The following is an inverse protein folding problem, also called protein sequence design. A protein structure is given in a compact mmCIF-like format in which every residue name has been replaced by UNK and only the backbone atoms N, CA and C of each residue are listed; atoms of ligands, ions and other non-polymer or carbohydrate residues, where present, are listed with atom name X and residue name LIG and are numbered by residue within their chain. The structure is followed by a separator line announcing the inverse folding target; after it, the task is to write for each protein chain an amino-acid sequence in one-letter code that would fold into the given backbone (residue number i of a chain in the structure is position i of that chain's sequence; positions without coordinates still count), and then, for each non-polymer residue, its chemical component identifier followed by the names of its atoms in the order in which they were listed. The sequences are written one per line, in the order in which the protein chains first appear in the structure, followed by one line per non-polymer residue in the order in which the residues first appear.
data_IF_605884957517
#
_entry.id   IF_605884957517
#
_cell.length_a   1.000
_cell.length_b   1.000
_cell.length_c   1.000
_cell.angle_alpha   90.00
_cell.angle_beta   90.00
_cell.angle_gamma   90.00
#
_symmetry.space_group_name_H-M   'P 1'
#
loop_
_entity.id
_entity.type
_entity.pdbx_description
1 polymer ?
#
# COMPACT_ATOMS: atom_id res chain seq x y z
N UNK A 1 12.53 -2.80 16.43
CA UNK A 1 13.53 -3.31 17.36
C UNK A 1 14.58 -2.38 17.36
N UNK A 2 15.16 -2.87 18.59
CA UNK A 2 16.38 -2.18 19.03
C UNK A 2 17.82 -1.68 18.02
N UNK A 3 18.23 -0.51 17.80
CA UNK A 3 19.24 -0.51 16.53
C UNK A 3 20.34 -1.86 16.54
N UNK A 4 20.71 -1.85 18.27
CA UNK A 4 21.56 -2.55 18.45
C UNK A 4 21.72 -3.98 18.83
N UNK A 5 20.65 -4.57 17.96
CA UNK A 5 21.06 -5.90 18.85
C UNK A 5 21.95 -6.86 17.51
N UNK A 6 22.88 -7.25 17.38
CA UNK A 6 23.56 -7.74 17.00
C UNK A 6 23.29 -9.78 16.70
N UNK A 7 22.87 -9.70 15.64
CA UNK A 7 22.16 -11.04 15.12
C UNK A 7 23.54 -11.98 14.90
N UNK A 8 24.28 -12.91 15.75
CA UNK A 8 24.39 -14.18 14.80
C UNK A 8 23.93 -15.30 14.34
N UNK A 9 24.27 -15.42 13.45
CA UNK A 9 23.35 -16.51 12.84
C UNK A 9 23.32 -17.83 13.46
N UNK A 10 21.91 -17.71 13.68
CA UNK A 10 21.72 -19.20 14.71
C UNK A 10 20.92 -20.20 13.84
N UNK A 11 20.70 -21.26 14.18
CA UNK A 11 20.29 -22.45 13.72
C UNK A 11 18.90 -22.64 13.45
N UNK A 12 18.15 -21.22 12.99
CA UNK A 12 16.74 -21.00 12.64
C UNK A 12 16.59 -21.49 11.43
N UNK A 13 16.91 -22.04 10.57
CA UNK A 13 16.99 -22.04 9.14
C UNK A 13 17.69 -23.90 9.53
N UNK A 14 16.91 -24.38 8.45
CA UNK A 14 17.31 -26.29 8.31
C UNK A 14 18.96 -26.34 8.00
N UNK A 15 18.99 -25.67 7.15
CA UNK A 15 20.52 -25.25 6.42
C UNK A 15 21.33 -24.15 6.47
N UNK A 16 21.94 -24.37 7.54
CA UNK A 16 22.88 -22.82 8.27
C UNK A 16 23.85 -22.18 6.78
N UNK A 17 24.28 -22.96 5.90
CA UNK A 17 24.64 -22.45 4.35
C UNK A 17 23.94 -21.64 3.81
N UNK A 18 22.45 -21.72 3.76
CA UNK A 18 21.63 -20.99 3.08
C UNK A 18 21.40 -19.52 3.43
N UNK A 19 20.80 -19.71 4.92
CA UNK A 19 21.31 -18.28 5.60
C UNK A 19 22.15 -17.62 5.76
N UNK A 20 23.47 -17.98 5.64
CA UNK A 20 24.85 -17.80 5.37
C UNK A 20 24.57 -16.77 3.76
N UNK A 21 24.17 -17.35 2.92
CA UNK A 21 24.44 -17.28 1.94
C UNK A 21 23.13 -15.47 1.14
N UNK A 22 22.16 -16.01 2.18
CA UNK A 22 20.84 -15.07 2.24
C UNK A 22 21.55 -13.41 2.85
N UNK A 23 22.13 -13.75 3.83
CA UNK A 23 22.78 -12.62 4.63
C UNK A 23 23.91 -12.33 4.03
N UNK A 24 24.45 -12.57 2.66
CA UNK A 24 25.74 -12.08 2.64
C UNK A 24 25.02 -11.32 1.14
N UNK A 25 24.33 -11.79 0.61
CA UNK A 25 23.53 -11.33 -0.32
C UNK A 25 22.61 -9.69 -0.05
N UNK A 26 21.82 -9.50 1.01
CA UNK A 26 21.41 -8.62 1.90
C UNK A 26 22.75 -7.52 2.12
N UNK A 27 23.45 -7.81 2.65
CA UNK A 27 24.33 -7.31 3.08
C UNK A 27 25.02 -6.14 1.70
N UNK A 28 25.37 -6.95 0.68
CA UNK A 28 26.19 -6.81 -0.47
C UNK A 28 25.03 -5.70 -1.12
N UNK A 29 23.81 -5.59 -0.96
CA UNK A 29 22.45 -4.87 -0.96
C UNK A 29 21.91 -3.78 0.37
N UNK A 30 23.01 -3.68 1.10
CA UNK A 30 23.09 -2.62 2.26
C UNK A 30 21.50 -3.05 2.89
N UNK A 31 20.93 -4.45 2.71
CA UNK A 31 19.62 -4.58 3.21
C UNK A 31 19.61 -4.76 4.86
N UNK A 32 20.83 -4.81 4.65
CA UNK A 32 21.07 -5.19 6.61
C UNK A 32 22.56 -4.56 6.31
N UNK A 33 23.41 -4.38 8.05
CA UNK A 33 24.62 -4.23 8.19
C UNK A 33 25.70 -5.75 8.41
N UNK A 34 26.53 -5.79 7.80
CA UNK A 34 27.85 -6.45 8.57
C UNK A 34 28.78 -6.09 9.83
N UNK A 35 28.47 -6.56 10.81
CA UNK A 35 29.35 -6.05 11.94
C UNK A 35 30.57 -7.12 12.25
N UNK A 36 30.59 -8.08 11.80
CA UNK A 36 31.68 -8.98 11.73
C UNK A 36 31.40 -9.90 10.97
N UNK A 37 32.74 -11.02 10.92
CA UNK A 37 32.54 -12.23 10.33
C UNK A 37 31.27 -13.27 10.36
N UNK A 38 30.55 -13.63 9.19
CA UNK A 38 28.60 -14.11 9.59
C UNK A 38 28.05 -12.99 10.95
N UNK A 39 28.59 -12.27 10.98
CA UNK A 39 27.75 -10.97 11.98
C UNK A 39 27.03 -10.55 11.33
N UNK A 40 25.67 -10.07 11.79
CA UNK A 40 24.57 -8.73 11.04
C UNK A 40 23.48 -8.42 12.00
N UNK A 41 23.54 -6.77 11.48
CA UNK A 41 22.89 -5.80 12.36
C UNK A 41 21.28 -5.26 11.26
N UNK A 42 20.73 -4.77 12.24
CA UNK A 42 19.26 -4.21 11.74
C UNK A 42 20.24 -3.04 11.06
N UNK A 43 19.79 -2.56 10.08
CA UNK A 43 19.54 -1.23 9.73
C UNK A 43 18.96 -0.15 9.16
N UNK A 44 18.44 0.90 8.45
CA UNK A 44 17.64 1.99 8.26
C UNK A 44 16.59 1.53 7.28
N UNK A 45 17.50 0.31 6.05
CA UNK A 45 16.74 -0.32 5.30
C UNK A 45 16.15 -1.79 6.14
N UNK A 46 16.54 -2.18 6.54
CA UNK A 46 15.96 -3.35 7.66
C UNK A 46 14.96 -2.66 8.16
N UNK A 47 14.64 -1.76 8.90
CA UNK A 47 13.77 -1.14 9.53
C UNK A 47 12.51 -0.75 8.77
N UNK A 48 12.91 -0.48 7.50
CA UNK A 48 12.05 0.45 6.31
C UNK A 48 11.09 -0.80 5.54
N UNK A 49 11.91 -2.39 5.78
CA UNK A 49 11.31 -3.61 5.27
C UNK A 49 10.49 -4.23 6.05
N UNK A 50 10.33 -3.64 7.90
CA UNK A 50 9.59 -4.19 8.63
C UNK A 50 8.62 -4.11 8.59
N UNK A 51 7.20 -4.46 9.47
CA UNK A 51 5.51 -3.74 9.38
C UNK A 51 5.95 -2.38 9.90
N UNK A 52 5.38 -1.53 9.59
CA UNK A 52 3.86 -1.45 8.30
C UNK A 52 5.16 -1.32 6.94
N UNK A 53 5.83 -1.14 6.49
CA UNK A 53 6.58 -1.03 5.35
C UNK A 53 6.73 -2.47 4.24
N UNK A 54 6.65 -3.71 5.61
CA UNK A 54 6.71 -5.02 4.75
C UNK A 54 5.33 -4.76 3.69
N UNK A 55 4.34 -4.35 4.16
CA UNK A 55 3.18 -4.52 3.38
C UNK A 55 3.37 -4.09 1.83
N UNK A 56 4.53 -2.99 1.51
CA UNK A 56 4.63 -2.85 0.18
C UNK A 56 5.32 -3.67 -0.37
N UNK A 57 6.16 -4.43 -0.11
CA UNK A 57 6.50 -5.97 -0.79
C UNK A 57 5.81 -6.64 -0.49
N UNK A 58 4.81 -7.05 0.46
CA UNK A 58 3.89 -8.24 -0.49
C UNK A 58 3.14 -7.66 -0.76
N UNK A 59 2.47 -6.22 -1.05
CA UNK A 59 1.96 -5.89 -2.19
C UNK A 59 2.13 -6.54 -3.85
N UNK A 60 3.64 -5.59 -3.90
CA UNK A 60 4.22 -5.76 -5.08
C UNK A 60 3.99 -6.96 -4.96
N UNK A 61 4.67 -7.99 -4.55
CA UNK A 61 5.00 -9.53 -4.70
C UNK A 61 4.02 -10.04 -5.22
N UNK A 62 2.81 -9.69 -4.59
CA UNK A 62 1.84 -10.77 -4.94
C UNK A 62 1.09 -10.29 -5.71
N UNK A 63 0.90 -8.88 -5.94
CA UNK A 63 -0.36 -8.58 -6.75
C UNK A 63 0.34 -7.65 -8.56
N UNK A 64 1.61 -6.84 -7.92
CA UNK A 64 2.18 -6.01 -9.03
C UNK A 64 3.11 -6.81 -9.56
N UNK A 65 3.84 -7.61 -9.05
CA UNK A 65 4.87 -8.41 -10.00
C UNK A 65 4.61 -9.58 -11.08
N UNK A 66 3.32 -9.96 -11.28
CA UNK A 66 2.77 -11.12 -11.85
C UNK A 66 2.22 -9.64 -13.50
N UNK A 67 1.79 -8.90 -12.62
CA UNK A 67 1.34 -7.84 -13.96
C UNK A 67 2.36 -7.18 -14.81
N UNK A 68 3.55 -6.74 -13.90
CA UNK A 68 4.66 -6.28 -14.46
C UNK A 68 5.63 -7.40 -15.51
N UNK A 69 5.23 -9.06 -15.07
CA UNK A 69 6.26 -9.58 -15.60
C UNK A 69 5.30 -9.95 -16.97
N UNK A 70 4.38 -10.13 -17.10
CA UNK A 70 3.27 -9.72 -18.39
C UNK A 70 2.90 -8.80 -19.12
N UNK A 71 3.89 -7.65 -18.94
CA UNK A 71 3.36 -6.47 -19.75
C UNK A 71 4.05 -6.29 -21.08
N UNK A 72 5.61 -7.03 -21.01
CA UNK A 72 6.54 -7.62 -22.46
C UNK A 72 5.94 -8.58 -23.36
N UNK A 73 5.26 -9.79 -22.70
CA UNK A 73 4.17 -10.31 -23.43
C UNK A 73 3.09 -9.89 -24.14
N UNK A 74 2.17 -9.21 -23.34
CA UNK A 74 1.11 -8.62 -23.53
C UNK A 74 1.65 -7.81 -24.39
N UNK A 75 1.94 -6.64 -24.78
CA UNK A 75 2.44 -5.42 -25.71
C UNK A 75 2.67 -6.45 -26.91
N UNK A 76 3.40 -7.07 -27.20
CA UNK A 76 3.98 -7.85 -27.93
C UNK A 76 2.55 -8.66 -28.79
N UNK A 77 2.04 -9.42 -28.00
CA UNK A 77 0.29 -10.19 -28.53
C UNK A 77 -0.29 -9.01 -29.39
N UNK A 78 -0.30 -7.71 -28.55
CA UNK A 78 -0.76 -6.82 -28.72
C UNK A 78 -0.65 -5.83 -29.61
N UNK A 79 0.87 -5.97 -30.48
CA UNK A 79 1.49 -5.27 -31.70
C UNK A 79 1.81 -3.58 -30.89
N UNK A 80 2.40 -3.28 -29.60
CA UNK A 80 2.56 -2.57 -29.18
C UNK A 80 1.31 -0.99 -29.09
N UNK A 81 -0.05 -1.80 -29.00
CA UNK A 81 -0.95 -0.61 -28.80
C UNK A 81 -1.18 -0.61 -27.94
N UNK A 82 -2.18 0.73 -27.26
CA UNK A 82 -2.53 1.07 -26.62
C UNK A 82 -3.61 0.17 -25.54
N UNK A 83 -3.82 -0.05 -24.20
CA UNK A 83 -5.12 -0.76 -23.75
C UNK A 83 -6.12 0.05 -23.61
N UNK A 84 -7.33 -0.48 -24.47
CA UNK A 84 -8.66 0.41 -24.55
C UNK A 84 -9.83 -0.73 -24.16
N UNK A 85 -9.24 -1.75 -23.21
CA UNK A 85 -10.43 -2.44 -22.86
C UNK A 85 -9.70 -3.04 -21.44
N UNK A 86 -11.11 -2.53 -20.55
CA UNK A 86 -10.75 -2.73 -19.08
C UNK A 86 -10.77 -4.00 -18.69
N UNK A 87 -10.77 -5.21 -19.82
CA UNK A 87 -11.25 -6.75 -19.23
C UNK A 87 -9.92 -7.00 -20.12
N UNK A 88 -9.20 -6.62 -20.64
CA UNK A 88 -7.96 -7.26 -21.42
C UNK A 88 -6.42 -6.31 -21.56
N UNK A 89 -5.65 -6.57 -20.81
CA UNK A 89 -4.66 -5.93 -19.72
C UNK A 89 -3.44 -6.30 -19.41
N UNK A 90 -2.55 -6.25 -19.30
CA UNK A 90 -1.49 -6.84 -18.52
C UNK A 90 -1.95 -7.60 -17.28
N UNK A 91 -3.04 -7.17 -16.24
CA UNK A 91 -3.58 -7.06 -15.01
C UNK A 91 -4.01 -8.72 -15.45
N UNK A 92 -4.87 -8.94 -16.91
CA UNK A 92 -5.51 -10.22 -16.68
C UNK A 92 -4.42 -11.08 -17.16
N UNK A 93 -3.50 -10.71 -18.31
CA UNK A 93 -2.43 -11.88 -18.24
C UNK A 93 -1.82 -12.21 -17.03
N UNK A 94 -1.35 -11.56 -16.33
CA UNK A 94 -0.07 -11.32 -15.70
C UNK A 94 -1.01 -12.77 -14.00
N UNK A 95 -2.16 -12.23 -13.39
CA UNK A 95 -3.20 -13.12 -12.75
C UNK A 95 -4.09 -14.70 -13.34
N UNK A 96 -3.78 -14.23 -14.89
CA UNK A 96 -4.74 -15.63 -15.66
C UNK A 96 -6.12 -15.52 -15.54
N UNK A 97 -6.59 -14.03 -15.25
CA UNK A 97 -7.86 -13.89 -15.15
C UNK A 97 -8.98 -13.28 -15.94
N UNK A 98 -10.43 -12.98 -16.17
CA UNK A 98 -11.04 -12.68 -17.35
C UNK A 98 -11.60 -11.35 -16.96
N UNK A 99 -11.79 -10.96 -15.37
CA UNK A 99 -12.37 -10.21 -15.19
C UNK A 99 -12.05 -8.88 -14.91
N UNK A 100 -12.62 -8.12 -14.19
CA UNK A 100 -11.57 -6.29 -13.83
C UNK A 100 -11.35 -6.85 -12.59
N UNK A 101 -9.86 -6.11 -12.11
CA UNK A 101 -9.18 -6.23 -10.99
C UNK A 101 -10.14 -6.47 -9.60
N UNK A 102 -10.90 -5.04 -9.46
CA UNK A 102 -12.03 -5.57 -8.85
C UNK A 102 -12.93 -5.92 -8.16
N UNK A 103 -13.35 -7.18 -9.27
CA UNK A 103 -14.14 -8.04 -9.61
C UNK A 103 -13.25 -9.42 -9.23
N UNK A 104 -12.04 -9.62 -9.21
CA UNK A 104 -11.17 -10.67 -9.26
C UNK A 104 -11.02 -10.34 -7.54
N UNK A 105 -10.46 -9.02 -6.78
CA UNK A 105 -10.72 -8.88 -5.66
C UNK A 105 -11.72 -9.21 -4.34
N UNK A 106 -12.63 -9.32 -4.78
CA UNK A 106 -13.96 -9.65 -4.38
C UNK A 106 -14.06 -11.72 -4.34
N UNK A 107 -13.17 -11.83 -5.05
CA UNK A 107 -13.25 -13.76 -5.37
C UNK A 107 -11.95 -14.34 -4.44
N UNK A 108 -11.00 -12.80 -3.74
CA UNK A 108 -9.89 -13.04 -3.33
C UNK A 108 -9.72 -12.42 -2.35
N UNK A 109 -10.24 -12.76 -0.99
CA UNK A 109 -10.35 -11.80 -0.08
C UNK A 109 -8.96 -11.41 0.95
N UNK A 110 -8.06 -12.53 0.54
CA UNK A 110 -6.47 -11.96 1.10
C UNK A 110 -5.63 -11.55 0.47
N UNK A 111 -6.06 -11.24 -1.20
CA UNK A 111 -5.35 -10.23 -1.88
C UNK A 111 -5.81 -9.12 -1.93
N UNK A 112 -7.33 -9.23 -1.48
CA UNK A 112 -8.09 -8.09 -1.35
C UNK A 112 -7.30 -7.03 0.02
N UNK A 113 -7.38 -7.99 0.88
CA UNK A 113 -6.77 -7.05 2.38
C UNK A 113 -5.37 -6.70 2.24
N UNK A 114 -4.31 -7.68 1.60
CA UNK A 114 -3.37 -6.83 1.62
C UNK A 114 -3.30 -5.75 0.68
N UNK A 115 -4.20 -4.94 -0.62
CA UNK A 115 -4.52 -4.11 -1.48
C UNK A 115 -5.10 -3.28 -0.09
N UNK A 116 -5.83 -3.29 0.88
CA UNK A 116 -6.48 -2.37 1.67
C UNK A 116 -5.20 -2.19 2.73
N UNK A 117 -4.67 -3.01 3.19
CA UNK A 117 -3.81 -2.64 4.04
C UNK A 117 -2.37 -1.47 3.17
N UNK A 118 -2.28 -2.14 1.73
CA UNK A 118 -1.26 -1.32 1.23
C UNK A 118 -1.73 0.00 1.08
N UNK A 119 -3.26 0.40 0.76
CA UNK A 119 -3.90 1.70 0.14
C UNK A 119 -3.65 2.42 1.64
N UNK A 120 -3.87 1.83 2.88
CA UNK A 120 -3.26 2.31 3.88
C UNK A 120 -2.62 3.52 4.61
N UNK A 121 -1.49 2.78 3.87
CA UNK A 121 0.01 3.01 4.06
C UNK A 121 1.05 3.21 2.66
N UNK A 122 0.87 3.66 1.91
CA UNK A 122 1.82 3.62 0.58
C UNK A 122 2.18 5.17 0.42
N UNK A 123 1.17 6.05 1.12
CA UNK A 123 1.62 7.44 0.89
C UNK A 123 2.36 8.16 2.86
N UNK A 124 2.25 6.66 3.83
CA UNK A 124 3.18 7.22 4.69
C UNK A 124 4.71 8.02 4.57
N UNK A 125 4.79 9.50 5.76
CA UNK A 125 6.09 10.30 5.64
C UNK A 125 5.85 10.69 4.27
N UNK A 126 5.20 10.62 3.39
CA UNK A 126 4.61 11.46 2.03
C UNK A 126 3.96 13.26 2.65
N UNK A 127 4.52 13.85 2.56
CA UNK A 127 3.26 15.66 2.88
C UNK A 127 1.71 15.41 2.28
N UNK A 128 0.89 15.85 3.37
CA UNK A 128 -0.59 16.01 3.02
C UNK A 128 -0.87 16.43 1.79
N UNK A 129 -1.86 16.69 1.54
CA UNK A 129 -2.62 17.66 -0.04
C UNK A 129 -2.74 18.74 0.51
N UNK A 130 -3.56 18.93 2.43
CA UNK A 130 -3.53 19.74 3.29
C UNK A 130 -2.52 20.79 3.44
N UNK A 131 -0.96 20.32 3.59
CA UNK A 131 -0.28 21.38 3.07
C UNK A 131 -0.32 22.37 2.09
N UNK A 132 -0.96 21.85 1.15
CA UNK A 132 -0.33 22.21 -0.35
C UNK A 132 -1.71 23.25 -0.66
N UNK A 133 -3.14 22.38 -0.57
CA UNK A 133 -3.56 23.10 -0.62
C UNK A 133 -4.83 24.08 0.54
N UNK A 134 -4.98 25.20 -0.12
CA UNK A 134 -5.16 26.30 1.44
C UNK A 134 -6.84 25.98 1.30
N UNK A 135 -7.25 24.72 2.10
CA UNK A 135 -8.53 24.40 2.05
C UNK A 135 -9.32 25.44 2.83
N UNK A 136 -8.75 25.95 4.15
CA UNK A 136 -9.95 26.77 4.96
C UNK A 136 -10.20 28.28 3.81
N UNK A 137 -9.13 28.42 2.97
CA UNK A 137 -9.22 29.55 2.43
C UNK A 137 -10.24 29.28 1.08
N UNK A 138 -10.17 28.46 0.81
CA UNK A 138 -11.00 27.92 -0.23
C UNK A 138 -12.27 27.27 0.20
N UNK A 139 -12.55 27.10 1.17
CA UNK A 139 -13.93 26.62 2.45
C UNK A 139 -14.88 28.30 2.47
N UNK A 140 -15.42 28.76 1.46
CA UNK A 140 -16.08 30.13 1.98
C UNK A 140 -17.21 29.85 3.03
N UNK A 141 -17.91 30.73 3.09
CA UNK A 141 -19.39 30.49 4.27
C UNK A 141 -20.26 29.22 4.17
N UNK A 142 -19.99 28.48 5.45
CA UNK A 142 -20.89 27.10 5.15
C UNK A 142 -21.92 27.35 6.45
N UNK A 143 -22.54 26.14 6.41
CA UNK A 143 -24.02 26.21 7.39
C UNK A 143 -24.09 24.53 7.85
N UNK A 144 -25.23 24.13 8.83
CA UNK A 144 -25.06 23.03 9.23
C UNK A 144 -25.32 21.81 7.86
N UNK A 145 -26.05 22.16 7.00
CA UNK A 145 -26.44 21.61 5.62
C UNK A 145 -25.44 21.46 4.56
N UNK A 146 -24.41 22.17 4.65
CA UNK A 146 -23.13 22.51 4.29
C UNK A 146 -22.58 20.41 3.99
N UNK A 147 -22.37 20.96 2.60
CA UNK A 147 -21.17 19.22 2.29
C UNK A 147 -20.04 19.84 2.39
N UNK A 148 -19.14 19.96 2.64
CA UNK A 148 -17.90 19.74 2.88
C UNK A 148 -16.52 19.50 2.14
N UNK A 149 -16.66 18.19 2.31
CA UNK A 149 -16.44 17.00 1.20
C UNK A 149 -16.91 15.99 1.30
N UNK A 150 -16.44 15.49 0.04
CA UNK A 150 -16.68 14.38 -0.55
C UNK A 150 -15.93 13.40 -1.14
N UNK A 151 -15.32 12.28 -0.27
CA UNK A 151 -14.35 11.65 -0.46
C UNK A 151 -14.89 10.32 -1.34
N UNK A 152 -14.22 10.79 -3.03
CA UNK A 152 -14.96 9.84 -4.20
C UNK A 152 -14.34 8.32 -4.29
N UNK A 153 -14.37 7.20 -4.14
CA UNK A 153 -13.56 6.05 -3.53
C UNK A 153 -12.45 6.31 -2.60
N UNK A 154 -12.89 6.87 -1.75
CA UNK A 154 -11.72 6.88 -0.44
C UNK A 154 -11.06 5.35 0.01
N UNK A 155 -11.76 4.41 -0.43
CA UNK A 155 -10.92 2.63 0.00
C UNK A 155 -11.42 3.15 1.49
N UNK A 156 -10.26 4.08 2.33
CA UNK A 156 -10.77 3.68 4.08
C UNK A 156 -10.56 4.78 4.55
N UNK A 157 -11.14 5.88 3.60
CA UNK A 157 -11.57 6.94 4.52
C UNK A 157 -10.29 7.71 4.84
N UNK A 158 -9.14 7.54 4.03
CA UNK A 158 -7.82 7.93 4.54
C UNK A 158 -7.92 9.99 4.70
N UNK A 159 -8.36 10.07 3.37
CA UNK A 159 -8.44 12.09 3.02
C UNK A 159 -9.06 12.60 4.01
N UNK A 160 -10.58 12.31 4.30
CA UNK A 160 -11.83 11.93 5.07
C UNK A 160 -11.87 12.75 6.78
N UNK A 161 -10.12 11.77 6.75
CA UNK A 161 -9.94 11.36 8.39
C UNK A 161 -9.16 11.83 8.69
N UNK A 162 -8.12 12.69 7.73
CA UNK A 162 -6.95 13.55 7.92
C UNK A 162 -7.79 14.95 7.89
N UNK A 163 -8.99 15.15 7.01
CA UNK A 163 -9.32 16.41 7.06
C UNK A 163 -9.90 16.84 8.35
N UNK A 164 -10.71 15.86 9.06
CA UNK A 164 -11.42 16.13 9.98
C UNK A 164 -10.40 16.36 11.30
N UNK A 165 -9.15 15.25 11.28
CA UNK A 165 -8.20 15.81 12.64
C UNK A 165 -7.61 16.94 11.77
N UNK A 166 -7.29 17.52 11.29
CA UNK A 166 -6.56 18.85 10.69
C UNK A 166 -7.75 19.84 11.02
N UNK A 167 -8.99 19.77 10.84
CA UNK A 167 -10.06 20.80 10.93
C UNK A 167 -10.95 20.38 11.88
N UNK A 168 -10.66 20.21 13.23
CA UNK A 168 -11.69 19.24 13.99
C UNK A 168 -13.11 20.29 14.32
N UNK A 169 -13.03 21.45 14.09
CA UNK A 169 -14.10 22.37 14.73
C UNK A 169 -15.16 22.74 13.73
N UNK A 170 -15.18 22.19 12.31
CA UNK A 170 -15.82 22.29 10.97
C UNK A 170 -16.66 21.45 11.26
N UNK A 171 -17.98 22.11 11.52
CA UNK A 171 -19.36 21.52 11.84
C UNK A 171 -20.21 20.81 10.66
N UNK A 172 -19.66 21.10 9.66
CA UNK A 172 -20.17 20.25 8.13
C UNK A 172 -19.84 19.34 8.31
N UNK A 173 -20.67 18.37 7.19
CA UNK A 173 -20.28 16.73 6.59
C UNK A 173 -19.17 16.41 5.38
N UNK A 174 -18.31 15.31 6.45
CA UNK A 174 -17.90 15.04 5.60
C UNK A 174 -18.32 14.00 5.10
N UNK A 175 -18.61 13.52 3.55
CA UNK A 175 -18.98 11.91 3.28
C UNK A 175 -18.18 11.26 2.51
N UNK A 176 -18.47 9.75 2.76
CA UNK A 176 -17.24 8.93 1.99
C UNK A 176 -17.99 8.33 1.09
N UNK A 177 -17.86 7.99 0.09
CA UNK A 177 -18.62 7.43 -1.32
C UNK A 177 -17.32 6.02 -1.85
N UNK A 178 -17.61 5.00 -1.29
CA UNK A 178 -17.04 3.61 -2.67
C UNK A 178 -17.92 2.78 -2.84
N UNK A 179 -17.54 1.73 -3.59
CA UNK A 179 -18.17 0.46 -3.57
C UNK A 179 -18.89 -0.22 -2.30
N UNK A 180 -19.99 -0.59 -2.84
CA UNK A 180 -20.82 -1.02 -1.37
C UNK A 180 -19.62 -2.48 -0.90
N UNK A 181 -19.29 -3.44 -1.45
CA UNK A 181 -18.13 -4.19 -0.98
C UNK A 181 -16.80 -3.50 0.11
N UNK A 182 -16.29 -2.48 -0.57
CA UNK A 182 -15.79 -1.56 -0.12
C UNK A 182 -16.44 -0.84 1.32
N UNK A 183 -17.16 0.09 1.31
CA UNK A 183 -17.98 0.48 2.59
C UNK A 183 -18.43 -0.46 3.41
N UNK A 184 -18.66 -1.84 3.42
CA UNK A 184 -18.81 -2.71 4.60
C UNK A 184 -17.39 -3.61 5.26
N UNK A 185 -16.32 -3.40 4.47
CA UNK A 185 -15.47 -3.83 4.99
C UNK A 185 -14.12 -2.83 5.95
N UNK A 186 -14.75 -1.42 6.01
CA UNK A 186 -14.59 -0.47 6.63
C UNK A 186 -15.08 -0.66 7.80
N UNK A 187 -14.79 -0.38 8.98
CA UNK A 187 -15.39 -0.18 10.86
C UNK A 187 -15.00 1.40 10.31
N UNK A 188 -16.09 2.20 10.51
CA UNK A 188 -16.50 3.65 10.80
C UNK A 188 -15.36 4.21 11.78
N UNK A 189 -14.23 5.21 11.76
CA UNK A 189 -13.67 5.55 12.61
C UNK A 189 -14.80 6.46 13.62
N UNK A 190 -14.26 6.35 15.10
CA UNK A 190 -15.59 6.90 15.95
C UNK A 190 -16.15 8.53 15.37
N UNK A 191 -15.32 9.33 14.72
CA UNK A 191 -15.22 10.69 14.21
C UNK A 191 -15.81 10.62 12.94
N UNK A 192 -16.25 9.82 12.27
CA UNK A 192 -16.72 10.26 10.64
C UNK A 192 -18.28 9.69 11.18
N UNK A 193 -19.62 10.63 11.31
CA UNK A 193 -20.57 10.50 10.68
C UNK A 193 -20.98 11.02 9.48
#
# INVERSE_FOLDING_TARGET
MPRDTVHRIGNTWKNPKTLTNVHRNYQSMRMVAQVGEDQYSANNVSGALTPPGSIGTGYIMEILNPVYEAIPKYLRTHNYRGITNLTDSPYQLGHKITERPFVWFQQNPKKFELFLKWMAHNRDGLPSWLETYPFEQEVGSTNDETVLFVDIGSVLGHQSIELRERFPKLPERIIIQDQEHVVLAIKPPHSVQ
#
